data_IF_469111088098
#
_entry.id   IF_469111088098
#
_cell.length_a   1.000
_cell.length_b   1.000
_cell.length_c   1.000
_cell.angle_alpha   90.00
_cell.angle_beta   90.00
_cell.angle_gamma   90.00
#
_symmetry.space_group_name_H-M   'P 1'
#
loop_
_entity.id
_entity.type
_entity.pdbx_description
1 polymer ?
#
# COMPACT_ATOMS: atom_id res chain seq x y z
N UNK A 1 -8.49 -10.71 -9.15
CA UNK A 1 -8.72 -11.70 -8.11
C UNK A 1 -8.62 -10.79 -6.18
N UNK A 2 -9.19 -11.65 -5.43
CA UNK A 2 -9.22 -10.90 -4.46
C UNK A 2 -8.30 -11.98 -3.08
N UNK A 3 -7.64 -11.58 -2.71
CA UNK A 3 -6.28 -11.47 -1.80
C UNK A 3 -6.94 -10.75 -0.14
N UNK A 4 -6.37 -11.87 0.97
CA UNK A 4 -7.00 -11.02 2.38
C UNK A 4 -5.25 -9.96 3.01
N UNK A 5 -5.59 -9.28 3.40
CA UNK A 5 -4.43 -8.46 3.67
C UNK A 5 -4.24 -8.66 5.07
N UNK A 6 -3.21 -7.72 5.80
CA UNK A 6 -2.67 -8.46 7.28
C UNK A 6 -3.92 -7.67 8.22
N UNK A 7 -4.44 -6.88 7.76
CA UNK A 7 -5.61 -6.21 8.39
C UNK A 7 -7.00 -7.08 8.68
N UNK A 8 -6.64 -8.47 7.52
CA UNK A 8 -7.81 -9.09 7.68
C UNK A 8 -9.11 -8.48 6.19
N UNK A 9 -9.12 -7.32 5.62
CA UNK A 9 -9.48 -7.28 4.76
C UNK A 9 -9.29 -7.80 2.91
N UNK A 10 -10.28 -7.69 2.29
CA UNK A 10 -10.33 -8.20 0.91
C UNK A 10 -10.09 -6.95 0.13
N UNK A 11 -8.45 -7.50 -0.84
CA UNK A 11 -7.97 -6.36 -1.21
C UNK A 11 -7.46 -6.98 -2.55
N UNK A 12 -8.09 -6.24 -3.74
CA UNK A 12 -8.21 -6.27 -5.31
C UNK A 12 -6.98 -6.87 -5.84
N UNK A 13 -5.71 -7.20 -4.93
CA UNK A 13 -4.31 -7.75 -5.45
C UNK A 13 -4.43 -9.33 -5.98
N UNK A 14 -3.80 -9.58 -6.56
CA UNK A 14 -3.75 -10.95 -7.39
C UNK A 14 -2.36 -11.30 -7.42
N UNK A 15 -1.68 -11.06 -6.81
CA UNK A 15 0.00 -11.21 -6.44
C UNK A 15 0.51 -11.37 -5.12
N UNK A 16 1.23 -11.86 -4.48
CA UNK A 16 1.46 -12.11 -2.80
C UNK A 16 2.75 -11.58 -3.22
N UNK A 17 3.61 -11.29 -4.11
CA UNK A 17 5.00 -10.26 -3.36
C UNK A 17 4.54 -8.83 -3.27
N UNK A 18 3.18 -8.36 -4.25
CA UNK A 18 2.37 -7.00 -4.35
C UNK A 18 1.22 -7.03 -2.98
N UNK A 19 0.83 -8.15 -2.46
CA UNK A 19 0.04 -8.59 -0.94
C UNK A 19 0.94 -8.14 0.25
N UNK A 20 2.18 -8.90 0.45
CA UNK A 20 3.44 -8.75 1.51
C UNK A 20 3.73 -7.18 1.43
N UNK A 21 4.27 -6.42 0.07
CA UNK A 21 4.64 -5.02 0.24
C UNK A 21 3.41 -4.57 1.05
N UNK A 22 2.25 -4.26 0.39
CA UNK A 22 0.90 -3.52 1.14
C UNK A 22 0.81 -3.86 2.58
N UNK A 23 0.88 -5.06 2.89
CA UNK A 23 0.97 -5.15 4.23
C UNK A 23 2.18 -4.76 5.27
N UNK A 24 3.55 -4.66 5.18
CA UNK A 24 4.51 -4.10 4.62
C UNK A 24 4.12 -2.26 5.07
N UNK A 25 3.56 -1.88 3.70
CA UNK A 25 3.34 -0.81 4.13
C UNK A 25 2.29 -0.01 4.69
N UNK A 26 1.30 -1.20 5.12
CA UNK A 26 0.29 -0.54 6.55
C UNK A 26 1.08 -0.79 7.61
N UNK A 27 1.68 -1.52 8.02
CA UNK A 27 3.19 -2.04 8.83
C UNK A 27 3.64 -0.67 9.52
N UNK A 28 4.60 -0.56 8.58
CA UNK A 28 5.34 1.33 8.31
C UNK A 28 4.37 2.19 9.09
N UNK A 29 2.99 2.20 8.39
CA UNK A 29 2.36 3.54 8.41
C UNK A 29 1.93 3.58 9.90
N UNK A 30 1.58 2.39 10.34
CA UNK A 30 1.07 2.34 11.78
C UNK A 30 2.09 2.52 12.71
N UNK A 31 3.39 2.25 12.78
CA UNK A 31 4.45 2.44 13.03
C UNK A 31 4.84 3.65 13.09
N UNK A 32 4.36 4.57 12.54
CA UNK A 32 5.24 6.00 11.91
C UNK A 32 6.92 6.43 11.51
N UNK A 33 6.85 4.82 10.56
CA UNK A 33 8.02 4.33 9.72
C UNK A 33 8.30 5.50 8.55
N UNK A 34 9.51 5.90 8.58
CA UNK A 34 9.75 6.36 7.23
C UNK A 34 9.92 5.69 5.97
N UNK A 35 9.81 4.63 6.09
CA UNK A 35 9.92 3.22 5.16
C UNK A 35 8.23 3.29 4.45
N UNK A 36 7.63 3.83 4.83
CA UNK A 36 5.83 3.60 3.88
C UNK A 36 5.75 3.99 2.68
N UNK A 37 6.72 5.09 2.07
CA UNK A 37 6.64 5.26 0.82
C UNK A 37 7.44 4.53 -0.03
N UNK A 38 8.42 3.49 0.66
CA UNK A 38 9.36 2.69 -0.50
C UNK A 38 7.91 1.23 -0.84
N UNK A 39 7.76 0.92 0.44
CA UNK A 39 6.52 -0.31 0.39
C UNK A 39 5.77 -0.32 -0.06
N UNK A 40 4.69 1.24 0.11
CA UNK A 40 4.07 1.62 -1.24
C UNK A 40 4.49 1.68 -2.88
N UNK A 41 5.38 2.00 -2.99
CA UNK A 41 6.37 2.22 -4.53
C UNK A 41 6.31 0.50 -5.05
N UNK A 42 6.73 -0.30 -4.00
CA UNK A 42 7.07 -1.55 -4.23
C UNK A 42 5.48 -2.45 -4.80
N UNK A 43 4.52 -1.81 -3.88
CA UNK A 43 3.34 -2.34 -4.09
C UNK A 43 2.45 -1.86 -5.50
N UNK A 44 2.70 -0.40 -5.68
CA UNK A 44 1.92 -0.31 -6.72
C UNK A 44 2.89 -0.79 -8.34
N UNK A 45 4.35 -1.23 -8.19
CA UNK A 45 5.47 -1.61 -9.14
C UNK A 45 4.57 -3.09 -9.81
N UNK A 46 4.29 -3.70 -8.43
CA UNK A 46 4.22 -5.05 -8.61
C UNK A 46 2.55 -5.24 -9.01
N UNK A 47 1.31 -4.27 -8.41
CA UNK A 47 0.30 -4.28 -9.16
C UNK A 47 -0.66 -2.95 -9.49
N UNK A 48 0.18 -2.04 -10.95
CA UNK A 48 -0.10 -0.79 -11.04
C UNK A 48 -1.71 -0.50 -11.13
N UNK A 49 -2.57 -1.25 -11.38
CA UNK A 49 -3.93 -1.35 -10.97
C UNK A 49 -4.59 -1.61 -9.80
N UNK A 50 -3.78 -1.09 -8.61
CA UNK A 50 -4.22 -1.28 -7.38
C UNK A 50 -5.03 -0.28 -6.67
N UNK A 51 -6.08 0.08 -6.83
CA UNK A 51 -7.32 1.24 -6.73
C UNK A 51 -6.59 1.96 -5.63
N UNK A 52 -6.65 1.13 -4.47
CA UNK A 52 -6.56 1.08 -2.88
C UNK A 52 -5.13 2.26 -2.61
N UNK A 53 -4.28 1.58 -3.68
CA UNK A 53 -2.60 1.91 -3.04
C UNK A 53 -2.80 2.97 -3.94
N UNK A 54 -2.98 3.44 -4.74
CA UNK A 54 -3.19 4.87 -5.30
C UNK A 54 -4.17 5.62 -4.56
N UNK A 55 -5.08 5.38 -4.04
CA UNK A 55 -6.01 6.30 -2.96
C UNK A 55 -5.08 6.47 -1.88
N UNK A 56 -3.95 5.47 -1.33
CA UNK A 56 -3.63 5.89 -0.05
C UNK A 56 -2.32 6.72 -0.55
N UNK A 57 -2.08 6.79 -1.90
CA UNK A 57 -1.05 7.31 -2.00
C UNK A 57 -1.28 8.90 -2.17
N UNK A 58 -2.06 9.37 -2.94
CA UNK A 58 -3.30 10.55 -3.11
C UNK A 58 -3.35 11.14 -1.70
N UNK A 59 -3.84 10.37 -0.71
CA UNK A 59 -4.27 10.87 0.20
C UNK A 59 -3.22 11.30 1.58
N UNK A 60 -1.79 10.14 1.00
CA UNK A 60 -0.32 10.65 1.47
C UNK A 60 -0.08 11.85 1.40
N UNK A 61 0.07 12.22 0.13
CA UNK A 61 0.22 13.78 -0.42
C UNK A 61 -0.07 14.70 0.21
N UNK A 62 -1.34 14.47 0.32
CA UNK A 62 -2.50 15.69 0.85
C UNK A 62 -2.31 15.83 1.81
N UNK A 63 -2.10 14.53 3.24
CA UNK A 63 -1.58 15.00 4.83
C UNK A 63 0.03 15.33 4.36
N UNK A 64 0.80 15.36 3.79
CA UNK A 64 2.41 15.77 3.48
C UNK A 64 2.14 16.96 3.46
N UNK A 65 1.20 17.38 2.66
CA UNK A 65 1.05 19.01 1.86
C UNK A 65 1.66 19.09 1.15
N UNK A 66 2.80 18.42 0.82
CA UNK A 66 3.80 18.25 -0.88
C UNK A 66 2.98 18.67 -2.15
N UNK A 67 3.37 19.71 -2.47
CA UNK A 67 3.20 20.41 -4.05
C UNK A 67 4.23 19.53 -5.32
#
# INVERSE_FOLDING_TARGET
MTMTDACGYAVTLDDAAARDAWNACVTAFLAHGASTPQHLGATLAACPGFAMGHATMGFFQLLLGRR
#
